data_IF_602110269295
#
_entry.id   IF_602110269295
#
_cell.length_a   1.000
_cell.length_b   1.000
_cell.length_c   1.000
_cell.angle_alpha   90.00
_cell.angle_beta   90.00
_cell.angle_gamma   90.00
#
_symmetry.space_group_name_H-M   'P 1'
#
loop_
_entity.id
_entity.type
_entity.pdbx_description
1 polymer ?
#
# COMPACT_ATOMS: atom_id res chain seq x y z
N UNK A 1 -23.95 37.95 -44.67
CA UNK A 1 -22.08 37.29 -44.45
C UNK A 1 -22.28 36.30 -43.74
N UNK A 2 -21.64 34.74 -43.92
CA UNK A 2 -21.89 33.99 -42.90
C UNK A 2 -21.30 33.97 -41.96
N UNK A 3 -21.95 33.16 -40.84
CA UNK A 3 -21.71 32.77 -39.69
C UNK A 3 -20.46 32.35 -39.50
N UNK A 4 -19.11 32.18 -38.60
CA UNK A 4 -18.19 31.61 -38.08
C UNK A 4 -18.50 30.26 -37.77
N UNK A 5 -18.42 29.17 -38.43
CA UNK A 5 -18.64 27.95 -37.90
C UNK A 5 -17.58 27.06 -37.51
N UNK A 6 -16.10 27.78 -37.16
CA UNK A 6 -15.12 27.02 -37.14
C UNK A 6 -14.74 27.45 -35.62
N UNK A 7 -15.29 27.99 -34.54
CA UNK A 7 -14.62 27.72 -33.61
C UNK A 7 -14.96 26.88 -32.80
N UNK A 8 -16.22 26.18 -32.45
CA UNK A 8 -17.34 25.35 -32.07
C UNK A 8 -16.44 23.85 -32.03
N UNK A 9 -16.12 23.59 -33.53
CA UNK A 9 -15.61 22.48 -34.09
C UNK A 9 -14.41 22.20 -33.33
N UNK A 10 -13.15 23.43 -33.26
CA UNK A 10 -12.37 23.40 -32.81
C UNK A 10 -11.70 22.99 -31.59
N UNK A 11 -13.09 23.39 -30.62
CA UNK A 11 -13.05 24.22 -28.83
C UNK A 11 -13.55 22.12 -28.72
N UNK A 12 -14.44 21.45 -29.76
CA UNK A 12 -14.91 20.06 -29.40
C UNK A 12 -13.91 18.94 -29.37
N UNK A 13 -13.29 19.54 -30.81
CA UNK A 13 -11.64 18.45 -31.33
C UNK A 13 -10.63 18.67 -29.85
N UNK A 14 -10.15 19.84 -29.37
CA UNK A 14 -9.78 19.98 -28.41
C UNK A 14 -10.02 19.34 -26.55
N UNK A 15 -11.11 19.19 -26.54
CA UNK A 15 -11.75 18.78 -25.17
C UNK A 15 -12.19 17.35 -25.70
N UNK A 16 -12.32 16.65 -26.35
CA UNK A 16 -11.65 15.24 -26.59
C UNK A 16 -10.55 14.86 -26.91
N UNK A 17 -9.49 15.67 -27.27
CA UNK A 17 -8.12 15.28 -27.33
C UNK A 17 -7.70 15.41 -25.88
N UNK A 18 -8.23 16.26 -24.63
CA UNK A 18 -7.33 16.52 -23.35
C UNK A 18 -8.38 15.10 -22.86
N UNK A 19 -9.49 15.09 -22.73
CA UNK A 19 -10.18 13.56 -22.30
C UNK A 19 -9.66 12.34 -22.66
N UNK A 20 -9.26 12.22 -24.08
CA UNK A 20 -8.44 11.00 -24.40
C UNK A 20 -7.00 10.48 -23.56
N UNK A 21 -6.59 11.98 -23.59
CA UNK A 21 -5.21 12.29 -22.74
C UNK A 21 -5.31 12.01 -21.13
N UNK A 22 -6.41 12.37 -20.98
CA UNK A 22 -6.57 11.96 -19.82
C UNK A 22 -6.96 10.65 -19.56
N UNK A 23 -7.45 10.45 -20.37
CA UNK A 23 -8.46 8.35 -20.04
C UNK A 23 -7.07 7.91 -20.18
N UNK A 24 -5.94 7.84 -21.22
CA UNK A 24 -4.82 7.34 -21.26
C UNK A 24 -3.84 6.87 -20.07
N UNK A 25 -4.08 8.45 -20.05
CA UNK A 25 -2.64 8.58 -18.54
C UNK A 25 -3.46 7.80 -16.95
N UNK A 26 -4.89 7.76 -16.52
CA UNK A 26 -5.45 7.44 -15.91
C UNK A 26 -5.59 5.82 -16.33
N UNK A 27 -5.40 5.33 -17.40
CA UNK A 27 -5.13 3.88 -17.56
C UNK A 27 -3.76 3.12 -17.28
N UNK A 28 -3.08 4.39 -17.68
CA UNK A 28 -1.39 4.01 -17.29
C UNK A 28 -0.95 3.69 -15.81
N UNK A 29 -1.85 4.18 -14.86
CA UNK A 29 -1.68 4.34 -13.53
C UNK A 29 -1.98 2.75 -12.70
N UNK A 30 -3.09 1.99 -12.86
CA UNK A 30 -3.64 0.49 -12.42
C UNK A 30 -2.57 -0.76 -13.38
N UNK A 31 -1.23 -0.67 -12.15
CA UNK A 31 -0.50 -2.20 -12.25
C UNK A 31 -1.58 -3.20 -12.64
N UNK A 32 -1.31 -4.15 -13.52
CA UNK A 32 -2.24 -4.88 -13.80
C UNK A 32 -2.39 -6.51 -12.77
N UNK A 33 -3.01 -6.27 -12.03
CA UNK A 33 -3.07 -7.86 -11.29
C UNK A 33 -3.50 -7.18 -9.70
N UNK A 34 -3.84 -5.92 -9.29
CA UNK A 34 -4.22 -5.08 -8.40
C UNK A 34 -5.69 -4.26 -8.36
N UNK A 35 -6.66 -4.39 -7.89
CA UNK A 35 -7.78 -3.55 -7.85
C UNK A 35 -8.13 -2.95 -6.43
N UNK A 36 -7.01 -3.02 -5.25
CA UNK A 36 -7.21 -2.60 -3.88
C UNK A 36 -6.47 -1.52 -3.75
N UNK A 37 -6.07 -0.44 -2.69
CA UNK A 37 -5.03 0.27 -2.49
C UNK A 37 -3.62 -0.34 -2.00
N UNK A 38 -4.43 -1.22 -1.14
CA UNK A 38 -3.30 -2.26 -0.19
C UNK A 38 -2.73 -3.34 -0.39
N UNK A 39 -1.85 -4.14 -0.38
CA UNK A 39 -1.73 -5.70 -0.57
C UNK A 39 -0.80 -5.86 0.61
N UNK A 40 -1.03 -7.39 0.85
CA UNK A 40 -0.21 -8.14 1.68
C UNK A 40 0.75 -8.70 0.95
N UNK A 41 1.97 -8.54 0.79
CA UNK A 41 3.32 -9.66 0.21
C UNK A 41 3.83 -10.65 1.27
N UNK A 42 3.49 -11.46 0.82
CA UNK A 42 4.48 -12.79 1.64
C UNK A 42 5.33 -13.45 1.01
N UNK A 43 6.37 -13.54 1.74
CA UNK A 43 8.06 -13.70 1.40
C UNK A 43 8.32 -14.96 1.37
N UNK A 44 8.84 -15.80 0.81
CA UNK A 44 9.58 -17.05 1.33
C UNK A 44 10.45 -17.53 2.44
N UNK A 45 10.73 -16.61 3.19
CA UNK A 45 11.35 -16.66 4.56
C UNK A 45 9.73 -16.28 5.50
N UNK A 46 8.73 -16.42 5.55
CA UNK A 46 7.63 -16.24 6.52
C UNK A 46 7.18 -14.80 6.59
N UNK A 47 8.32 -14.08 5.98
CA UNK A 47 7.71 -12.49 6.64
C UNK A 47 6.76 -12.04 6.04
N UNK A 48 5.87 -11.04 6.24
CA UNK A 48 4.75 -10.55 5.50
C UNK A 48 4.32 -8.97 5.73
N UNK A 49 5.12 -8.28 4.64
CA UNK A 49 4.57 -7.21 4.53
C UNK A 49 3.39 -6.40 3.83
N UNK A 50 2.90 -5.01 4.22
CA UNK A 50 1.23 -4.26 3.67
C UNK A 50 1.79 -3.29 3.37
N UNK A 51 1.58 -3.18 1.93
CA UNK A 51 1.88 -1.76 1.61
C UNK A 51 0.73 -1.86 0.15
N UNK A 52 1.36 -0.69 -0.31
CA UNK A 52 1.14 -0.01 -1.93
C UNK A 52 2.06 -1.01 -2.99
N UNK A 53 1.42 -1.72 -4.36
CA UNK A 53 2.54 -2.36 -4.81
C UNK A 53 2.34 -0.94 -6.11
N UNK A 54 3.57 -0.60 -6.28
CA UNK A 54 3.92 0.55 -7.17
C UNK A 54 4.21 0.16 -8.74
N UNK A 55 5.19 -1.02 -8.15
CA UNK A 55 5.52 -1.54 -9.72
C UNK A 55 6.24 -3.33 -9.83
N UNK A 56 5.53 -4.11 -10.68
CA UNK A 56 5.70 -5.55 -10.38
C UNK A 56 6.28 -5.69 -11.74
N UNK A 57 7.58 -6.53 -12.27
CA UNK A 57 7.74 -7.61 -13.36
C UNK A 57 8.36 -8.57 -12.88
N UNK A 58 8.65 -9.34 -13.98
CA UNK A 58 9.36 -10.98 -13.60
C UNK A 58 10.44 -10.81 -12.73
N UNK A 59 11.43 -9.75 -12.24
CA UNK A 59 12.61 -9.86 -11.20
C UNK A 59 12.19 -9.35 -10.49
N UNK A 60 11.47 -8.01 -10.24
CA UNK A 60 11.27 -6.85 -9.63
C UNK A 60 9.43 -6.74 -8.59
N UNK A 61 8.93 -6.52 -7.40
CA UNK A 61 8.16 -5.90 -7.06
C UNK A 61 8.68 -4.84 -5.98
N UNK A 62 7.74 -3.71 -6.78
CA UNK A 62 8.14 -2.18 -5.22
C UNK A 62 6.83 -1.98 -4.93
N UNK A 63 7.46 -2.00 -3.68
CA UNK A 63 6.43 -1.47 -2.37
C UNK A 63 6.44 -0.40 -2.11
N UNK A 64 5.17 1.03 -1.18
CA UNK A 64 5.40 1.58 -0.82
C UNK A 64 4.19 1.85 0.10
N UNK A 65 4.45 3.29 1.06
CA UNK A 65 3.64 3.28 2.47
C UNK A 65 3.94 1.52 3.26
N UNK A 66 5.07 1.23 3.43
CA UNK A 66 5.03 -0.22 3.83
C UNK A 66 5.07 -0.23 5.46
N UNK A 67 4.00 -1.12 6.05
CA UNK A 67 4.20 -1.47 7.14
C UNK A 67 4.11 -3.27 7.45
N UNK A 68 4.63 -3.72 8.91
CA UNK A 68 4.08 -4.92 9.33
C UNK A 68 4.38 -5.02 10.54
N UNK A 69 3.52 -6.44 10.93
CA UNK A 69 4.01 -6.53 12.28
C UNK A 69 4.33 -6.98 13.44
N UNK A 70 4.32 -6.62 14.42
CA UNK A 70 5.48 -6.52 15.78
C UNK A 70 5.01 -7.55 16.84
N UNK A 71 5.18 -8.41 17.50
CA UNK A 71 4.57 -9.16 19.20
C UNK A 71 5.75 -8.13 19.92
N UNK A 72 4.54 -7.00 20.19
CA UNK A 72 5.08 -6.56 21.69
C UNK A 72 4.93 -7.30 22.61
N UNK A 73 5.68 -7.93 23.38
CA UNK A 73 5.73 -8.70 24.78
C UNK A 73 5.75 -7.97 25.71
N UNK A 74 4.46 -6.95 26.31
CA UNK A 74 4.65 -6.48 27.53
C UNK A 74 6.07 -7.15 28.87
N UNK A 75 7.07 -6.10 28.91
CA UNK A 75 7.97 -6.48 30.28
C UNK A 75 7.00 -6.83 31.25
N UNK A 76 6.74 -8.01 31.71
CA UNK A 76 5.92 -7.64 33.46
C UNK A 76 7.18 -8.15 34.14
N UNK A 77 7.76 -6.70 34.97
CA UNK A 77 7.53 -7.04 36.14
C UNK A 77 6.47 -7.09 37.17
N UNK A 78 7.08 -8.72 37.10
CA UNK A 78 6.32 -9.74 38.41
C UNK A 78 6.70 -9.04 40.18
N UNK A 79 5.85 -8.13 39.95
CA UNK A 79 5.23 -8.22 41.51
C UNK A 79 4.35 -9.96 41.61
N UNK A 80 5.16 -10.07 42.81
CA UNK A 80 4.48 -11.55 43.55
C UNK A 80 2.82 -11.56 43.69
N UNK A 81 2.04 -12.17 43.35
CA UNK A 81 0.53 -12.43 43.98
C UNK A 81 -0.23 -12.54 42.76
N UNK A 82 -0.22 -11.84 41.70
CA UNK A 82 -1.49 -12.08 41.01
C UNK A 82 -1.43 -12.94 39.84
N UNK A 83 -2.58 -13.64 39.60
CA UNK A 83 -2.76 -14.62 38.35
C UNK A 83 -2.65 -13.98 36.98
N UNK A 84 -1.95 -13.86 36.14
CA UNK A 84 -1.67 -13.00 35.01
C UNK A 84 -2.46 -13.91 33.83
N UNK A 85 -3.49 -12.93 33.79
CA UNK A 85 -4.83 -13.46 32.44
C UNK A 85 -3.56 -12.99 30.99
N UNK A 86 -3.50 -14.22 30.49
CA UNK A 86 -3.15 -14.11 29.20
C UNK A 86 -1.99 -13.72 29.11
N UNK A 87 -0.84 -14.06 28.26
CA UNK A 87 0.41 -13.65 28.00
C UNK A 87 0.39 -13.37 26.22
N UNK A 88 -0.74 -13.19 26.00
CA UNK A 88 -0.95 -12.86 24.61
C UNK A 88 -0.74 -11.72 24.09
N UNK A 89 1.04 -11.53 23.14
CA UNK A 89 2.07 -10.59 23.42
C UNK A 89 1.33 -9.66 22.58
N UNK A 90 0.85 -8.38 22.42
CA UNK A 90 -0.11 -7.14 21.37
C UNK A 90 0.43 -7.13 20.26
N UNK A 91 -0.24 -7.71 19.10
CA UNK A 91 0.45 -7.48 17.52
C UNK A 91 0.18 -6.06 17.71
N UNK A 92 1.06 -5.58 17.65
CA UNK A 92 1.01 -3.86 16.88
C UNK A 92 1.53 -3.97 15.25
N UNK A 93 0.72 -3.05 14.62
CA UNK A 93 1.34 -2.52 13.41
C UNK A 93 2.25 -1.55 13.29
N UNK A 94 3.36 -1.76 13.01
CA UNK A 94 4.56 -0.72 12.89
C UNK A 94 4.69 -0.30 11.19
N UNK A 95 5.07 1.34 11.07
CA UNK A 95 5.46 1.71 10.10
C UNK A 95 6.72 1.79 9.75
N UNK A 96 7.23 0.84 8.15
CA UNK A 96 8.88 0.74 7.70
C UNK A 96 9.34 2.18 7.80
N UNK A 97 10.45 2.19 8.08
CA UNK A 97 11.35 3.65 8.07
C UNK A 97 12.24 4.63 9.93
N UNK A 98 11.41 3.68 10.58
CA UNK A 98 11.92 3.78 11.92
C UNK A 98 12.94 3.14 12.43
N UNK A 99 13.55 2.01 11.72
CA UNK A 99 14.47 1.16 12.27
C UNK A 99 15.71 1.56 12.53
N UNK A 100 16.71 1.39 13.30
CA UNK A 100 18.12 1.31 13.34
C UNK A 100 19.13 1.61 11.87
N UNK A 101 18.37 0.87 10.85
CA UNK A 101 19.07 0.78 9.59
C UNK A 101 18.81 2.12 8.91
N UNK A 102 17.65 2.79 9.15
CA UNK A 102 17.06 4.08 8.23
C UNK A 102 16.95 3.52 6.91
N UNK A 103 15.91 2.56 6.57
CA UNK A 103 15.27 2.18 5.39
C UNK A 103 14.00 3.70 4.99
N UNK A 104 14.32 3.92 3.94
CA UNK A 104 13.38 4.82 3.50
C UNK A 104 12.23 3.86 3.12
N UNK A 105 10.62 4.53 2.66
CA UNK A 105 9.44 3.66 2.93
C UNK A 105 9.54 3.68 1.38
N UNK A 106 10.23 2.78 0.90
CA UNK A 106 10.60 1.85 -0.48
C UNK A 106 11.16 0.65 -0.48
N UNK A 107 10.28 -0.08 -1.02
CA UNK A 107 10.90 -1.85 -0.85
C UNK A 107 11.35 -2.44 -2.27
N UNK A 108 12.00 -2.79 -2.84
CA UNK A 108 12.84 -3.73 -3.99
C UNK A 108 13.05 -4.62 -3.52
N UNK A 109 11.89 -5.68 -3.68
CA UNK A 109 11.88 -7.09 -3.23
C UNK A 109 12.26 -7.91 -4.89
N UNK A 110 13.26 -8.78 -4.97
CA UNK A 110 13.48 -9.97 -5.55
C UNK A 110 12.21 -11.02 -5.83
N UNK A 111 11.62 -10.67 -7.40
CA UNK A 111 10.61 -11.65 -7.16
C UNK A 111 10.57 -13.23 -6.53
N UNK A 112 11.55 -13.49 -7.24
CA UNK A 112 11.93 -15.34 -6.62
C UNK A 112 11.84 -15.22 -5.54
N UNK A 113 11.35 -14.25 -4.73
CA UNK A 113 10.90 -14.23 -3.15
C UNK A 113 9.77 -14.00 -2.41
N UNK A 114 9.33 -13.54 -3.73
CA UNK A 114 7.36 -13.22 -3.28
C UNK A 114 7.14 -14.76 -3.26
N UNK A 115 6.43 -15.24 -2.46
CA UNK A 115 5.29 -16.25 -2.82
C UNK A 115 4.23 -16.09 -3.22
N UNK A 116 3.48 -14.72 -2.78
CA UNK A 116 2.26 -14.61 -3.12
C UNK A 116 2.22 -13.30 -2.55
N UNK A 117 1.15 -12.30 -3.41
CA UNK A 117 0.33 -10.84 -3.44
C UNK A 117 -1.18 -10.82 -3.15
N UNK A 118 -1.52 -10.47 -1.97
CA UNK A 118 -3.03 -10.30 -2.25
C UNK A 118 -3.33 -8.98 -1.92
N UNK A 119 -5.01 -8.40 -2.53
CA UNK A 119 -5.63 -7.65 -2.22
C UNK A 119 -5.98 -7.60 -0.92
N UNK A 120 -6.16 -6.66 -0.27
CA UNK A 120 -6.74 -6.19 1.14
C UNK A 120 -8.11 -5.19 0.72
N UNK A 121 -8.73 -6.04 1.77
CA UNK A 121 -10.37 -5.35 1.54
C UNK A 121 -10.62 -4.24 2.18
N UNK A 122 -10.76 -3.15 2.24
CA UNK A 122 -11.04 -1.65 3.05
C UNK A 122 -11.56 -1.55 4.02
N UNK A 123 -12.23 -2.74 4.51
CA UNK A 123 -13.08 -3.23 5.61
C UNK A 123 -12.08 -3.83 6.57
N UNK A 124 -11.09 -4.28 5.95
CA UNK A 124 -9.97 -5.38 6.95
C UNK A 124 -8.96 -4.54 7.76
N UNK A 125 -8.96 -5.16 9.14
CA UNK A 125 -8.33 -4.96 10.22
C UNK A 125 -6.94 -4.51 9.83
N UNK A 126 -5.95 -4.37 9.42
CA UNK A 126 -4.90 -4.08 8.74
C UNK A 126 -5.43 -2.64 8.00
N UNK A 127 -5.78 -2.22 6.71
CA UNK A 127 -6.28 -1.05 6.48
C UNK A 127 -7.26 -0.47 7.55
N UNK A 128 -7.98 -0.77 8.22
CA UNK A 128 -8.38 0.16 9.28
C UNK A 128 -7.02 0.75 10.23
N UNK A 129 -6.36 -0.14 10.29
CA UNK A 129 -5.35 0.33 11.31
C UNK A 129 -4.29 1.36 11.10
N UNK A 130 -4.06 1.03 9.55
CA UNK A 130 -3.26 1.72 8.30
C UNK A 130 -3.58 3.70 8.17
N UNK A 131 -5.05 3.15 8.06
CA UNK A 131 -5.80 4.54 7.96
C UNK A 131 -5.74 5.64 9.06
N UNK A 132 -6.15 4.75 10.45
CA UNK A 132 -6.17 5.29 11.85
C UNK A 132 -4.35 5.48 12.22
N UNK A 133 -3.38 4.87 11.53
CA UNK A 133 -2.16 5.50 11.70
C UNK A 133 -1.86 6.96 11.08
N UNK A 134 -2.49 7.11 9.74
CA UNK A 134 -2.44 8.22 8.88
C UNK A 134 -3.38 9.35 9.41
N UNK A 135 -4.33 9.20 10.01
CA UNK A 135 -4.50 10.29 10.53
C UNK A 135 -4.65 10.53 11.80
N UNK A 136 -3.98 10.21 12.39
CA UNK A 136 -2.99 10.06 14.06
C UNK A 136 -1.82 11.04 13.76
N UNK A 137 -1.56 11.03 12.72
CA UNK A 137 -0.21 12.02 12.08
C UNK A 137 -0.61 13.53 12.25
#
# INVERSE_FOLDING_TARGET
MPRSGGSSIGTVVLIVVILVIGFLWMSQTRISGYNQDWQAVFLTNGQVYFGQVKKQNNVELVVKDIYYLQVTRPLQQTEEGEQQQNPQGELSLVKLGNELHGPTDSMFINRDHVLFVEDLKDDSNVVQAIDNYKTGQ
#
